data_IF_871371404381
#
_entry.id   IF_871371404381
#
_cell.length_a   1.000
_cell.length_b   1.000
_cell.length_c   1.000
_cell.angle_alpha   90.00
_cell.angle_beta   90.00
_cell.angle_gamma   90.00
#
_symmetry.space_group_name_H-M   'P 1'
#
loop_
_entity.id
_entity.type
_entity.pdbx_description
1 polymer ?
#
# COMPACT_ATOMS: atom_id res chain seq x y z
N UNK A 1 -5.29 -11.34 24.55
CA UNK A 1 -4.18 -10.57 23.68
C UNK A 1 -2.78 -11.38 23.13
N UNK A 2 -2.49 -12.05 23.48
CA UNK A 2 -1.29 -12.30 23.16
C UNK A 2 -0.94 -12.94 21.83
N UNK A 3 -1.86 -13.52 21.14
CA UNK A 3 -1.70 -13.82 19.62
C UNK A 3 -1.60 -12.77 19.03
N UNK A 4 -2.15 -11.65 19.18
CA UNK A 4 -2.12 -10.40 18.11
C UNK A 4 -0.31 -9.98 18.45
N UNK A 5 0.60 -10.09 18.87
CA UNK A 5 1.62 -9.63 19.47
C UNK A 5 2.29 -10.70 19.04
N UNK A 6 2.28 -12.27 18.81
CA UNK A 6 3.30 -13.59 18.52
C UNK A 6 2.38 -13.46 16.76
N UNK A 7 1.37 -12.31 16.37
CA UNK A 7 1.38 -12.43 14.58
C UNK A 7 2.12 -11.54 14.06
N UNK A 8 2.04 -10.41 15.13
CA UNK A 8 2.68 -9.30 14.59
C UNK A 8 4.09 -9.56 14.54
N UNK A 9 4.87 -9.99 15.93
CA UNK A 9 6.27 -10.85 15.65
C UNK A 9 6.66 -11.48 14.70
N UNK A 10 5.55 -12.48 14.46
CA UNK A 10 5.87 -13.68 12.95
C UNK A 10 6.32 -12.81 12.24
N UNK A 11 5.42 -11.74 11.25
CA UNK A 11 5.14 -10.95 10.59
C UNK A 11 6.27 -9.86 10.23
N UNK A 12 6.96 -9.43 11.21
CA UNK A 12 8.08 -8.32 11.52
C UNK A 12 9.25 -9.15 11.12
N UNK A 13 9.54 -10.58 11.94
CA UNK A 13 10.87 -11.24 12.19
C UNK A 13 11.10 -12.21 10.60
N UNK A 14 10.13 -12.68 10.01
CA UNK A 14 10.43 -13.66 8.55
C UNK A 14 10.34 -12.95 7.57
N UNK A 15 10.32 -13.61 6.46
CA UNK A 15 10.30 -13.15 4.73
C UNK A 15 9.25 -12.37 4.26
N UNK A 16 8.06 -12.78 5.54
CA UNK A 16 6.63 -11.51 4.94
C UNK A 16 7.05 -10.24 5.96
N UNK A 17 8.06 -9.72 6.22
CA UNK A 17 8.41 -8.55 5.99
C UNK A 17 8.71 -8.27 4.83
N UNK A 18 9.59 -8.52 4.12
CA UNK A 18 9.89 -8.19 2.68
C UNK A 18 8.71 -8.06 1.83
N UNK A 19 6.95 -8.37 2.11
CA UNK A 19 6.45 -8.48 1.12
C UNK A 19 5.79 -7.34 1.73
N UNK A 20 5.70 -6.56 3.33
CA UNK A 20 5.43 -5.19 3.76
C UNK A 20 5.88 -3.68 2.48
N UNK A 21 4.73 -3.00 2.23
CA UNK A 21 4.96 -2.08 1.34
C UNK A 21 4.46 -1.11 1.96
N UNK A 22 5.02 0.40 1.46
CA UNK A 22 4.05 1.40 2.13
C UNK A 22 3.42 2.04 1.00
N UNK A 23 2.62 2.98 1.07
CA UNK A 23 1.41 3.41 0.11
C UNK A 23 2.39 4.19 -0.65
N UNK A 24 2.37 4.31 -2.02
CA UNK A 24 3.51 5.54 -2.46
C UNK A 24 2.41 6.86 -2.92
N UNK A 25 1.58 6.96 -1.89
CA UNK A 25 1.07 8.41 -1.71
C UNK A 25 1.31 8.54 -0.66
N UNK A 26 1.74 10.18 -0.63
CA UNK A 26 2.81 10.87 0.66
C UNK A 26 2.70 10.82 1.71
N UNK A 27 1.24 11.53 1.75
CA UNK A 27 0.12 11.51 2.84
C UNK A 27 -0.61 10.73 3.27
N UNK A 28 -0.28 9.25 2.74
CA UNK A 28 -0.94 7.99 3.23
C UNK A 28 -0.59 7.22 4.30
N UNK A 29 1.06 7.10 4.27
CA UNK A 29 1.51 6.68 5.24
C UNK A 29 1.35 5.00 5.56
N UNK A 30 0.24 4.43 4.86
CA UNK A 30 -0.31 3.22 5.43
C UNK A 30 0.73 2.26 4.72
N UNK A 31 0.94 1.11 5.73
CA UNK A 31 1.88 0.29 5.27
C UNK A 31 0.73 -1.21 5.47
N UNK A 32 1.17 -1.94 4.35
CA UNK A 32 0.53 -3.09 4.47
C UNK A 32 1.11 -4.10 3.23
N UNK A 33 0.90 -5.70 3.60
CA UNK A 33 1.07 -6.74 3.47
C UNK A 33 0.56 -6.62 1.53
N UNK A 34 1.68 -6.93 0.41
CA UNK A 34 1.46 -7.22 -0.68
C UNK A 34 2.69 -8.54 -1.47
N UNK A 35 1.67 -9.48 -0.89
CA UNK A 35 1.96 -10.98 -1.60
C UNK A 35 2.36 -11.42 -2.88
N UNK A 36 2.14 -10.48 -3.40
CA UNK A 36 1.88 -10.43 -5.11
C UNK A 36 2.97 -9.73 -5.84
N UNK A 37 3.35 -8.50 -4.83
CA UNK A 37 4.63 -7.45 -5.72
C UNK A 37 3.91 -6.46 -6.56
N UNK A 38 3.11 -6.25 -6.85
CA UNK A 38 2.02 -5.41 -8.11
C UNK A 38 1.53 -4.03 -7.48
N UNK A 39 0.87 -4.20 -6.14
CA UNK A 39 0.44 -3.39 -5.78
C UNK A 39 1.68 -1.75 -5.50
N UNK A 40 1.22 -0.48 -5.68
CA UNK A 40 1.82 0.27 -5.53
C UNK A 40 0.97 1.47 -4.73
N UNK A 41 -0.67 0.86 -4.12
CA UNK A 41 -1.10 1.60 -3.69
C UNK A 41 -1.88 0.85 -2.37
N UNK A 42 -2.22 1.59 -0.89
CA UNK A 42 -2.85 0.80 -0.26
C UNK A 42 -4.37 -0.29 -0.79
N UNK A 43 -4.40 -1.22 -0.16
CA UNK A 43 -5.66 -2.11 -0.40
C UNK A 43 -6.98 -1.22 -0.28
N UNK A 44 -7.26 -0.80 -0.02
CA UNK A 44 -8.37 0.29 0.84
C UNK A 44 -8.89 0.97 -0.45
N UNK A 45 -7.79 0.80 -1.24
CA UNK A 45 -8.48 1.60 -3.28
C UNK A 45 -8.45 3.43 -3.19
N UNK A 46 -8.83 3.74 -1.97
CA UNK A 46 -8.62 5.40 -2.15
C UNK A 46 -7.43 6.33 -2.44
N UNK A 47 -6.26 5.72 -2.35
CA UNK A 47 -4.91 6.31 -2.65
C UNK A 47 -4.97 5.90 -4.24
N UNK A 48 -5.29 4.60 -4.59
CA UNK A 48 -5.01 4.05 -6.10
C UNK A 48 -5.94 4.73 -7.06
N UNK A 49 -7.23 5.19 -6.63
CA UNK A 49 -8.65 5.89 -7.34
C UNK A 49 -8.12 7.40 -7.55
N UNK A 50 -7.65 7.89 -6.50
CA UNK A 50 -6.90 9.42 -6.20
C UNK A 50 -5.77 9.64 -7.58
N UNK A 51 -4.90 8.87 -7.43
CA UNK A 51 -3.81 8.79 -8.69
C UNK A 51 -4.30 8.95 -9.81
N UNK A 52 -5.02 7.63 -10.42
CA UNK A 52 -5.95 7.50 -11.58
C UNK A 52 -6.49 8.76 -12.00
N UNK A 53 -7.53 9.30 -11.49
CA UNK A 53 -8.23 10.58 -11.41
C UNK A 53 -6.78 11.75 -11.93
N UNK A 54 -6.05 11.93 -10.53
CA UNK A 54 -5.52 12.88 -11.17
C UNK A 54 -4.23 12.26 -12.82
N UNK A 55 -3.90 11.71 -13.05
CA UNK A 55 -3.66 10.93 -14.22
C UNK A 55 -4.53 11.58 -15.59
N UNK A 56 -5.59 11.30 -15.38
CA UNK A 56 -7.10 11.21 -16.06
C UNK A 56 -7.02 12.48 -16.55
N UNK A 57 -7.25 14.04 -15.19
CA UNK A 57 -7.00 15.27 -15.39
C UNK A 57 -6.09 16.00 -15.79
N UNK A 58 -4.51 15.27 -15.66
CA UNK A 58 -3.74 15.91 -16.42
C UNK A 58 -3.60 15.42 -17.83
N UNK A 59 -4.03 14.25 -18.40
CA UNK A 59 -4.49 14.22 -19.97
C UNK A 59 -5.29 14.94 -20.54
N UNK A 60 -6.43 15.47 -20.10
CA UNK A 60 -7.92 16.07 -20.50
C UNK A 60 -7.53 17.29 -20.08
N UNK A 61 -6.24 18.48 -19.76
CA UNK A 61 -5.71 19.46 -19.46
C UNK A 61 -4.39 19.70 -20.11
N UNK A 62 -3.49 19.19 -20.90
CA UNK A 62 -2.61 18.60 -21.96
C UNK A 62 -3.43 18.71 -23.55
N UNK A 63 -4.70 18.48 -23.59
CA UNK A 63 -5.46 18.69 -24.52
C UNK A 63 -5.90 19.88 -24.54
#
# INVERSE_FOLDING_TARGET
MAWLVRQAITTLTTDTAAKLQTCSEPICGAIFLDPTGRRRWCPTGRCGVKARVRAHRQRMAAE
#
